data_IF_099667986018
#
_entry.id   IF_099667986018
#
_cell.length_a   1.000
_cell.length_b   1.000
_cell.length_c   1.000
_cell.angle_alpha   90.00
_cell.angle_beta   90.00
_cell.angle_gamma   90.00
#
_symmetry.space_group_name_H-M   'P 1'
#
loop_
_entity.id
_entity.type
_entity.pdbx_description
1 polymer ?
#
# COMPACT_ATOMS: atom_id res chain seq x y z
N UNK A 1 45.10 51.01 -2.14
CA UNK A 1 45.88 51.67 -2.92
C UNK A 1 45.35 51.07 -4.29
N UNK A 2 45.24 52.18 -5.20
CA UNK A 2 44.35 51.76 -7.08
C UNK A 2 43.31 50.63 -6.73
N UNK A 3 42.06 51.67 -6.89
CA UNK A 3 41.91 52.81 -8.64
C UNK A 3 41.13 51.35 -9.40
N UNK A 4 40.22 51.36 -9.93
CA UNK A 4 39.61 52.61 -10.66
C UNK A 4 38.79 52.24 -11.63
N UNK A 5 37.89 53.08 -12.65
CA UNK A 5 37.77 52.23 -13.67
C UNK A 5 35.99 51.78 -13.76
N UNK A 6 35.10 52.16 -14.19
CA UNK A 6 34.24 52.86 -15.10
C UNK A 6 33.87 52.40 -16.35
N UNK A 7 32.31 52.49 -16.30
CA UNK A 7 32.01 52.51 -18.09
C UNK A 7 31.17 50.99 -18.30
N UNK A 8 29.89 51.68 -18.41
CA UNK A 8 28.91 50.35 -19.11
C UNK A 8 27.74 50.05 -18.75
N UNK A 9 26.68 51.66 -18.81
CA UNK A 9 25.65 51.26 -18.83
C UNK A 9 24.99 51.35 -20.16
N UNK A 10 24.67 49.71 -20.81
CA UNK A 10 23.60 48.88 -21.59
C UNK A 10 22.58 48.93 -21.43
N UNK A 11 21.74 49.07 -22.65
CA UNK A 11 20.05 49.78 -21.90
C UNK A 11 19.70 48.22 -21.59
N UNK A 12 18.31 48.64 -20.80
CA UNK A 12 17.54 47.28 -20.37
C UNK A 12 17.03 46.31 -21.77
N UNK A 13 17.36 45.43 -21.74
CA UNK A 13 16.63 44.65 -22.31
C UNK A 13 15.98 42.92 -21.68
N UNK A 14 14.56 43.89 -21.05
CA UNK A 14 14.37 42.78 -20.38
C UNK A 14 13.59 41.74 -21.31
N UNK A 15 14.13 40.21 -21.25
CA UNK A 15 13.32 39.55 -21.67
C UNK A 15 11.77 40.10 -21.50
N UNK A 16 11.00 40.33 -22.09
CA UNK A 16 9.45 40.21 -22.02
C UNK A 16 8.90 39.18 -22.15
N UNK A 17 8.73 38.32 -21.62
CA UNK A 17 8.17 37.13 -21.16
C UNK A 17 6.28 37.44 -21.94
N UNK A 18 6.47 37.05 -23.19
CA UNK A 18 5.08 36.70 -24.05
C UNK A 18 4.95 35.79 -23.54
N UNK A 19 4.36 35.47 -21.82
CA UNK A 19 3.56 34.36 -21.73
C UNK A 19 2.90 34.60 -22.82
N UNK A 20 2.23 34.02 -23.67
CA UNK A 20 0.85 32.93 -23.95
C UNK A 20 0.36 32.38 -22.98
N UNK A 21 -0.49 33.15 -22.39
CA UNK A 21 -1.16 32.42 -21.58
C UNK A 21 -2.27 31.67 -22.76
N UNK A 22 -2.02 30.52 -23.24
CA UNK A 22 -3.39 29.93 -23.63
C UNK A 22 -4.24 29.76 -23.26
N UNK A 23 -5.47 29.97 -23.57
CA UNK A 23 -6.59 30.48 -23.65
C UNK A 23 -6.70 28.70 -23.80
N UNK A 24 -6.66 28.03 -22.76
CA UNK A 24 -7.04 26.66 -22.94
C UNK A 24 -8.82 26.72 -22.92
N UNK A 25 -8.98 25.69 -24.43
CA UNK A 25 -10.36 26.18 -24.91
C UNK A 25 -11.48 25.58 -23.58
N UNK A 26 -12.67 25.86 -23.42
CA UNK A 26 -13.11 25.34 -22.52
C UNK A 26 -13.69 23.78 -22.73
N UNK A 27 -14.03 23.40 -23.77
CA UNK A 27 -13.44 21.68 -24.13
C UNK A 27 -12.42 21.34 -23.32
N UNK A 28 -11.03 22.06 -23.42
CA UNK A 28 -9.48 20.94 -23.02
C UNK A 28 -9.94 20.86 -21.70
N UNK A 29 -10.40 21.93 -20.83
CA UNK A 29 -10.38 22.01 -19.53
C UNK A 29 -11.78 20.70 -18.74
N UNK A 30 -12.63 20.76 -19.64
CA UNK A 30 -13.94 19.64 -19.63
C UNK A 30 -13.07 18.32 -19.68
N UNK A 31 -12.06 17.88 -20.48
CA UNK A 31 -11.59 16.73 -20.67
C UNK A 31 -10.58 16.48 -19.68
N UNK A 32 -9.80 17.80 -18.93
CA UNK A 32 -8.59 17.65 -18.04
C UNK A 32 -9.62 17.20 -16.90
N UNK A 33 -9.99 17.89 -16.59
CA UNK A 33 -11.26 17.72 -15.39
C UNK A 33 -12.18 16.17 -15.11
N UNK A 34 -12.06 15.71 -16.74
CA UNK A 34 -13.01 14.25 -16.84
C UNK A 34 -11.84 13.18 -16.29
N UNK A 35 -10.45 13.69 -17.13
CA UNK A 35 -9.40 12.50 -16.53
C UNK A 35 -8.90 12.91 -15.13
N UNK A 36 -8.73 13.62 -13.99
CA UNK A 36 -8.66 14.19 -12.89
C UNK A 36 -9.59 13.20 -12.17
N UNK A 37 -10.57 13.27 -12.69
CA UNK A 37 -11.83 12.94 -11.94
C UNK A 37 -11.51 10.88 -12.17
N UNK A 38 -11.77 10.72 -13.11
CA UNK A 38 -11.11 8.98 -13.55
C UNK A 38 -10.29 8.41 -12.92
N UNK A 39 -8.91 9.15 -13.15
CA UNK A 39 -7.88 8.96 -12.25
C UNK A 39 -7.94 8.87 -10.59
N UNK A 40 -9.00 9.69 -9.71
CA UNK A 40 -8.94 9.74 -8.38
C UNK A 40 -10.09 8.67 -8.21
N UNK A 41 -11.02 7.86 -8.97
CA UNK A 41 -11.70 7.01 -9.01
C UNK A 41 -11.07 5.75 -9.28
N UNK A 42 -9.79 5.38 -9.58
CA UNK A 42 -8.80 4.39 -10.45
C UNK A 42 -8.62 4.13 -8.81
N UNK A 43 -8.00 5.19 -8.63
CA UNK A 43 -7.28 5.21 -7.33
C UNK A 43 -8.48 4.69 -6.28
N UNK A 44 -8.94 5.04 -5.75
CA UNK A 44 -9.98 4.89 -4.53
C UNK A 44 -10.30 3.29 -4.95
N UNK A 45 -10.66 3.10 -6.18
CA UNK A 45 -10.87 1.75 -6.52
C UNK A 45 -9.75 0.46 -6.13
N UNK A 46 -8.24 0.78 -6.24
CA UNK A 46 -6.94 0.64 -6.01
C UNK A 46 -7.02 0.14 -4.00
N UNK A 47 -6.94 1.25 -3.86
CA UNK A 47 -7.02 1.14 -2.02
C UNK A 47 -8.61 0.40 -1.86
N UNK A 48 -9.83 0.34 -2.59
CA UNK A 48 -10.89 -0.63 -1.87
C UNK A 48 -10.41 -1.85 -2.20
N UNK A 49 -9.85 -2.37 -3.07
CA UNK A 49 -9.40 -3.74 -3.67
C UNK A 49 -7.69 -4.42 -2.21
N UNK A 50 -7.47 -3.20 -2.32
CA UNK A 50 -6.29 -3.46 -0.83
C UNK A 50 -6.69 -3.67 -0.02
N UNK A 51 -7.78 -3.12 0.51
CA UNK A 51 -8.35 -3.28 2.05
C UNK A 51 -9.47 -4.42 1.95
N UNK A 52 -9.83 -5.05 0.66
CA UNK A 52 -10.36 -6.39 0.58
C UNK A 52 -9.43 -7.47 0.65
N UNK A 53 -8.51 -7.40 -0.32
CA UNK A 53 -7.49 -8.73 -0.14
C UNK A 53 -6.85 -8.17 1.99
N UNK A 54 -6.88 -7.10 2.68
CA UNK A 54 -6.14 -7.47 3.52
C UNK A 54 -7.38 -7.83 4.69
N UNK A 55 -7.98 -7.52 4.49
CA UNK A 55 -9.17 -8.08 5.22
C UNK A 55 -9.45 -9.28 5.11
N UNK A 56 -9.10 -10.47 3.89
CA UNK A 56 -9.64 -11.62 3.56
C UNK A 56 -8.09 -12.10 4.51
N UNK A 57 -7.18 -11.74 4.48
CA UNK A 57 -5.98 -12.68 4.91
C UNK A 57 -5.97 -12.27 6.12
N UNK A 58 -6.58 -11.13 7.12
CA UNK A 58 -7.13 -11.43 8.14
C UNK A 58 -8.22 -12.54 8.48
N UNK A 59 -9.19 -12.46 8.14
CA UNK A 59 -9.72 -13.46 8.20
C UNK A 59 -9.97 -14.93 7.87
N UNK A 60 -8.94 -15.40 7.75
CA UNK A 60 -7.96 -16.42 7.36
C UNK A 60 -7.31 -16.85 8.22
N UNK A 61 -6.69 -15.67 9.62
CA UNK A 61 -5.84 -16.08 10.67
C UNK A 61 -6.89 -16.45 12.00
N UNK A 62 -6.47 -17.90 12.19
CA UNK A 62 -6.86 -18.45 13.41
C UNK A 62 -6.78 -17.71 14.88
N UNK A 63 -7.84 -17.24 15.16
CA UNK A 63 -7.44 -16.76 16.71
C UNK A 63 -7.45 -17.52 18.10
N UNK A 64 -7.03 -16.58 19.15
CA UNK A 64 -6.63 -17.28 20.26
C UNK A 64 -8.32 -17.84 20.96
N UNK A 65 -9.25 -17.09 20.72
CA UNK A 65 -10.77 -17.85 21.02
C UNK A 65 -11.23 -19.11 20.33
N UNK A 66 -10.92 -18.90 18.73
CA UNK A 66 -10.96 -20.01 18.46
C UNK A 66 -10.36 -21.12 18.82
N UNK A 67 -8.91 -21.42 19.25
CA UNK A 67 -8.29 -22.25 19.75
C UNK A 67 -8.85 -23.01 20.58
N UNK A 68 -8.92 -22.12 21.64
CA UNK A 68 -9.54 -22.54 22.99
C UNK A 68 -10.71 -22.99 22.70
N UNK A 69 -11.73 -22.92 21.68
CA UNK A 69 -13.10 -23.69 21.32
C UNK A 69 -12.51 -24.88 21.08
N UNK A 70 -12.15 -24.78 20.24
CA UNK A 70 -11.50 -26.28 19.44
C UNK A 70 -11.40 -27.68 20.43
N UNK A 71 -9.87 -26.88 21.46
CA UNK A 71 -9.00 -27.37 22.21
C UNK A 71 -10.47 -27.98 23.36
N UNK A 72 -11.53 -27.11 23.54
CA UNK A 72 -12.25 -27.55 24.56
C UNK A 72 -13.23 -29.10 23.96
N UNK A 73 -13.72 -28.44 22.21
CA UNK A 73 -14.06 -29.46 21.77
C UNK A 73 -13.36 -30.85 21.86
N UNK A 74 -11.86 -31.07 21.62
CA UNK A 74 -10.71 -32.14 21.42
C UNK A 74 -11.15 -32.91 22.90
N UNK A 75 -11.70 -32.40 23.67
CA UNK A 75 -11.32 -32.97 24.97
C UNK A 75 -12.48 -33.44 25.83
N UNK A 76 -13.73 -32.80 25.27
CA UNK A 76 -15.36 -33.19 25.02
C UNK A 76 -15.08 -34.50 24.19
N UNK A 77 -14.41 -34.90 23.22
CA UNK A 77 -14.41 -35.86 22.37
C UNK A 77 -13.07 -37.31 23.27
N UNK A 78 -12.45 -36.85 23.59
CA UNK A 78 -11.42 -37.56 24.13
C UNK A 78 -9.82 -37.49 23.52
N UNK A 79 -10.00 -37.01 22.53
CA UNK A 79 -8.77 -36.60 21.48
C UNK A 79 -7.67 -35.87 22.63
N UNK A 80 -6.57 -36.60 21.97
CA UNK A 80 -5.45 -35.80 22.69
C UNK A 80 -4.98 -34.90 21.74
N UNK A 81 -4.36 -34.10 22.08
CA UNK A 81 -3.61 -32.99 21.56
C UNK A 81 -2.19 -32.23 21.62
N UNK A 82 -1.57 -32.02 21.10
CA UNK A 82 -0.54 -30.80 21.56
C UNK A 82 -0.38 -29.48 21.05
N UNK A 83 0.58 -28.72 21.49
CA UNK A 83 0.84 -27.40 21.05
C UNK A 83 2.44 -27.51 20.55
N UNK A 84 2.03 -27.12 19.03
CA UNK A 84 2.89 -27.40 18.00
C UNK A 84 3.97 -26.06 18.25
N UNK A 85 5.09 -25.78 19.04
CA UNK A 85 6.49 -24.78 19.19
C UNK A 85 6.20 -23.64 17.62
N UNK A 86 5.97 -24.69 16.39
CA UNK A 86 6.26 -23.86 15.39
C UNK A 86 4.99 -24.34 14.16
N UNK A 87 5.63 -25.03 13.16
CA UNK A 87 4.59 -25.43 12.17
C UNK A 87 4.00 -26.66 12.63
N UNK A 88 2.65 -26.91 12.83
CA UNK A 88 2.32 -27.73 13.15
C UNK A 88 2.48 -28.93 12.37
N UNK A 89 2.75 -29.06 10.59
CA UNK A 89 3.66 -29.68 10.08
C UNK A 89 4.05 -30.64 10.01
N UNK A 90 5.37 -29.64 10.28
CA UNK A 90 7.29 -29.53 11.03
C UNK A 90 7.21 -30.75 11.96
N UNK A 91 5.91 -30.09 13.10
CA UNK A 91 6.07 -30.73 14.50
C UNK A 91 5.29 -32.99 14.02
N UNK A 92 4.47 -32.66 13.45
CA UNK A 92 3.92 -33.69 12.68
C UNK A 92 5.02 -35.17 12.20
N UNK A 93 5.48 -34.34 10.74
CA UNK A 93 6.75 -34.93 10.13
C UNK A 93 7.91 -35.35 11.49
N UNK A 94 7.96 -34.66 12.23
CA UNK A 94 8.89 -35.21 13.57
C UNK A 94 8.60 -35.95 14.20
N UNK A 95 7.50 -36.08 14.86
CA UNK A 95 6.55 -37.07 15.61
C UNK A 95 6.85 -38.62 14.72
N UNK A 96 6.34 -38.29 13.08
CA UNK A 96 5.95 -39.41 12.73
C UNK A 96 7.76 -40.37 12.36
N UNK A 97 8.71 -39.35 12.06
CA UNK A 97 10.27 -39.92 12.01
C UNK A 97 10.44 -40.80 13.05
N UNK A 98 10.15 -39.82 14.29
CA UNK A 98 10.56 -40.40 15.44
C UNK A 98 9.95 -41.83 16.30
N UNK A 99 9.03 -41.91 15.54
CA UNK A 99 8.38 -42.88 15.61
C UNK A 99 7.37 -42.96 17.23
N UNK A 100 6.75 -41.85 17.73
CA UNK A 100 5.91 -41.55 18.49
C UNK A 100 4.51 -41.13 18.18
N UNK A 101 4.05 -40.96 17.13
CA UNK A 101 2.85 -41.26 16.61
C UNK A 101 2.85 -42.26 15.43
#
# INVERSE_FOLDING_TARGET
>A
GKGGGKGGRAPANSPQADGERGDLGDEELEDLEFQRMEAELEDERQQLLGDVHRAKRNADSVTPEMQGDIEALLECFGIPFVHAPAEAEAQCAFLAEARLV
#
